data_IF_109257875935
#
_entry.id   IF_109257875935
#
_cell.length_a   1.000
_cell.length_b   1.000
_cell.length_c   1.000
_cell.angle_alpha   90.00
_cell.angle_beta   90.00
_cell.angle_gamma   90.00
#
_symmetry.space_group_name_H-M   'P 1'
#
loop_
_entity.id
_entity.type
_entity.pdbx_description
1 polymer ?
#
# COMPACT_ATOMS: atom_id res chain seq x y z
N UNK A 1 0.93 -1.39 -15.04
CA UNK A 1 -0.22 -1.38 -15.26
C UNK A 1 -0.65 -0.95 -16.59
N UNK A 2 -0.05 0.53 -16.98
CA UNK A 2 0.11 0.81 -17.99
C UNK A 2 0.16 0.14 -19.36
N UNK A 3 1.50 -0.84 -19.68
CA UNK A 3 2.04 -2.14 -20.29
C UNK A 3 1.08 -2.45 -20.04
N UNK A 4 -0.11 -3.04 -19.96
CA UNK A 4 -1.19 -3.98 -20.08
C UNK A 4 -2.47 -3.24 -20.17
N UNK A 5 -2.25 -2.26 -20.61
CA UNK A 5 -3.47 -1.53 -21.27
C UNK A 5 -4.16 -0.77 -20.36
N UNK A 6 -4.02 -0.51 -19.30
CA UNK A 6 -4.89 0.56 -18.64
C UNK A 6 -4.60 2.29 -18.79
N UNK A 7 -4.84 2.96 -19.29
CA UNK A 7 -4.91 4.28 -19.40
C UNK A 7 -4.79 5.50 -18.46
N UNK A 8 -4.09 6.07 -17.93
CA UNK A 8 -3.68 6.84 -16.99
C UNK A 8 -3.81 8.32 -17.53
N UNK A 9 -5.10 9.10 -16.85
CA UNK A 9 -5.05 10.73 -17.22
C UNK A 9 -4.18 11.16 -15.54
N UNK A 10 -3.29 11.85 -16.03
CA UNK A 10 -2.25 12.51 -14.85
C UNK A 10 -2.98 14.23 -14.62
N UNK A 11 -2.49 14.13 -13.28
CA UNK A 11 -3.24 15.88 -13.37
C UNK A 11 -4.65 16.20 -13.89
N UNK A 12 -5.71 15.77 -13.95
CA UNK A 12 -6.92 15.49 -14.03
C UNK A 12 -7.93 15.28 -13.12
N UNK A 13 -9.20 16.29 -13.46
CA UNK A 13 -10.14 16.11 -11.93
C UNK A 13 -11.54 16.32 -12.98
N UNK A 14 -12.62 15.58 -12.56
CA UNK A 14 -13.58 15.25 -13.35
C UNK A 14 -14.71 17.10 -12.67
N UNK A 15 -15.37 17.11 -13.65
CA UNK A 15 -16.24 18.89 -13.62
C UNK A 15 -17.36 17.77 -13.18
N UNK A 16 -17.69 17.44 -14.28
CA UNK A 16 -19.16 17.26 -14.39
C UNK A 16 -19.51 15.84 -15.23
N UNK A 17 -20.45 15.00 -14.66
CA UNK A 17 -21.27 14.33 -15.13
C UNK A 17 -22.60 13.99 -15.92
N UNK A 18 -22.72 13.91 -17.24
CA UNK A 18 -23.79 13.58 -17.36
C UNK A 18 -24.64 12.63 -18.31
N UNK A 19 -25.62 12.11 -18.02
CA UNK A 19 -26.01 11.04 -18.53
C UNK A 19 -26.55 11.45 -19.96
N UNK A 20 -26.17 10.81 -21.12
CA UNK A 20 -26.84 10.50 -22.45
C UNK A 20 -27.70 9.73 -22.71
N UNK A 21 -28.56 9.22 -24.23
CA UNK A 21 -28.42 8.31 -24.48
C UNK A 21 -28.08 7.18 -24.55
N UNK A 22 -28.22 5.56 -24.33
CA UNK A 22 -27.66 5.18 -24.91
C UNK A 22 -27.10 5.24 -25.71
N UNK A 23 -25.57 4.20 -26.07
CA UNK A 23 -25.17 4.09 -27.60
C UNK A 23 -25.76 3.01 -28.15
N UNK A 24 -25.35 2.65 -29.74
CA UNK A 24 -25.90 1.84 -30.61
C UNK A 24 -25.97 0.99 -29.76
N UNK A 25 -25.01 0.08 -29.23
CA UNK A 25 -25.03 -1.25 -28.07
C UNK A 25 -25.92 -1.55 -27.11
N UNK A 26 -26.92 0.08 -27.18
CA UNK A 26 -27.96 -0.07 -25.92
C UNK A 26 -27.25 0.12 -24.08
N UNK A 27 -25.66 0.52 -24.09
CA UNK A 27 -25.09 0.33 -23.52
C UNK A 27 -25.34 1.77 -22.78
N UNK A 28 -25.29 2.49 -21.49
CA UNK A 28 -25.10 3.66 -20.73
C UNK A 28 -24.27 4.74 -21.19
N UNK A 29 -24.83 5.42 -21.36
CA UNK A 29 -23.34 6.59 -21.93
C UNK A 29 -23.23 7.87 -21.10
N UNK A 30 -22.52 8.37 -20.86
CA UNK A 30 -21.82 9.16 -19.68
C UNK A 30 -20.82 9.74 -20.35
N UNK A 31 -21.08 11.21 -20.82
CA UNK A 31 -20.56 12.28 -21.19
C UNK A 31 -19.72 12.36 -19.55
N UNK A 32 -18.49 12.44 -19.72
CA UNK A 32 -17.44 13.28 -18.70
C UNK A 32 -16.54 14.33 -19.10
N UNK A 33 -16.72 15.68 -18.42
CA UNK A 33 -16.45 16.56 -18.25
C UNK A 33 -14.87 16.70 -17.42
N UNK A 34 -13.43 16.73 -18.13
CA UNK A 34 -12.29 16.36 -17.41
C UNK A 34 -11.73 17.50 -17.33
N UNK A 35 -10.89 18.48 -16.45
CA UNK A 35 -10.25 19.94 -16.39
C UNK A 35 -9.02 19.14 -16.30
N UNK A 36 -7.69 19.37 -16.80
CA UNK A 36 -6.28 19.59 -16.58
C UNK A 36 -6.00 20.85 -16.01
N UNK A 37 -4.84 20.42 -15.04
CA UNK A 37 -4.17 21.35 -14.10
C UNK A 37 -3.95 22.48 -14.79
N UNK A 38 -3.54 23.00 -16.19
CA UNK A 38 -3.55 24.08 -16.90
C UNK A 38 -4.80 24.66 -17.30
N UNK A 39 -6.05 24.34 -16.89
CA UNK A 39 -7.34 24.60 -17.16
C UNK A 39 -7.91 24.43 -18.30
N UNK A 40 -7.46 23.47 -18.98
CA UNK A 40 -8.05 22.70 -20.51
C UNK A 40 -8.92 21.91 -20.19
N UNK A 41 -9.73 22.10 -20.91
CA UNK A 41 -11.58 21.15 -20.54
C UNK A 41 -11.21 20.15 -21.67
N UNK A 42 -11.55 19.14 -21.49
CA UNK A 42 -11.62 17.74 -22.58
C UNK A 42 -12.82 17.02 -22.01
N UNK A 43 -13.53 16.78 -23.04
CA UNK A 43 -14.90 15.49 -23.06
C UNK A 43 -14.73 14.35 -23.43
N UNK A 44 -14.87 13.23 -22.39
CA UNK A 44 -15.15 11.98 -23.40
C UNK A 44 -15.78 11.42 -22.86
N UNK A 45 -16.58 9.79 -23.78
CA UNK A 45 -17.48 9.24 -23.33
C UNK A 45 -17.31 7.81 -22.38
N UNK A 46 -18.07 7.38 -21.79
CA UNK A 46 -17.77 6.17 -20.66
C UNK A 46 -18.95 5.60 -20.33
N UNK A 47 -19.22 4.31 -20.57
CA UNK A 47 -20.61 3.67 -19.78
C UNK A 47 -20.48 3.64 -18.56
N UNK A 48 -19.30 3.40 -17.65
CA UNK A 48 -18.84 3.61 -15.90
C UNK A 48 -18.16 4.40 -15.58
N UNK A 49 -18.78 5.31 -14.39
CA UNK A 49 -17.68 5.87 -13.82
C UNK A 49 -17.42 5.41 -12.41
N UNK A 50 -16.61 5.22 -11.65
CA UNK A 50 -15.99 4.31 -10.83
C UNK A 50 -15.30 5.68 -9.64
N UNK A 51 -16.06 5.97 -8.63
CA UNK A 51 -15.69 6.36 -7.71
C UNK A 51 -14.90 5.70 -6.83
N UNK A 52 -13.14 5.81 -6.30
CA UNK A 52 -12.48 5.65 -5.55
C UNK A 52 -11.62 6.75 -5.01
N UNK A 53 -12.40 7.70 -4.34
CA UNK A 53 -11.52 9.09 -4.28
C UNK A 53 -11.46 8.95 -3.04
N UNK A 54 -11.27 7.93 -1.69
CA UNK A 54 -11.60 7.64 -0.39
C UNK A 54 -12.67 7.26 0.45
N UNK A 55 -12.80 7.08 1.88
CA UNK A 55 -13.49 6.77 2.42
C UNK A 55 -14.21 8.00 3.44
N UNK A 56 -15.38 8.54 3.94
CA UNK A 56 -15.45 9.10 5.64
C UNK A 56 -15.89 8.05 6.47
N UNK A 57 -15.84 7.91 7.23
CA UNK A 57 -16.99 7.34 8.41
C UNK A 57 -17.84 7.87 8.91
N UNK A 58 -19.41 6.98 8.98
CA UNK A 58 -20.41 7.46 8.63
C UNK A 58 -21.19 7.63 10.37
N UNK A 59 -20.70 8.51 11.26
CA UNK A 59 -20.12 9.04 12.59
C UNK A 59 -20.92 9.98 13.09
N UNK A 60 -21.83 11.09 11.97
CA UNK A 60 -22.49 11.83 12.26
C UNK A 60 -24.13 11.55 12.77
N UNK A 61 -24.64 10.41 12.25
CA UNK A 61 -26.00 9.89 12.64
C UNK A 61 -25.90 9.27 13.82
N UNK A 62 -24.75 8.84 14.60
CA UNK A 62 -24.45 8.47 16.05
C UNK A 62 -24.88 8.92 17.00
N UNK A 63 -25.10 10.59 17.23
CA UNK A 63 -25.32 11.35 17.96
C UNK A 63 -24.14 10.98 19.22
N UNK A 64 -22.90 11.66 18.79
CA UNK A 64 -21.80 11.34 19.60
C UNK A 64 -21.83 12.53 20.12
N UNK A 65 -22.35 14.00 20.03
CA UNK A 65 -22.07 15.24 20.72
C UNK A 65 -23.14 15.24 22.11
N UNK A 66 -24.30 14.23 21.93
CA UNK A 66 -25.07 14.24 23.14
C UNK A 66 -24.82 13.12 24.03
N UNK A 67 -24.17 12.12 23.97
CA UNK A 67 -23.20 11.32 24.73
C UNK A 67 -21.80 12.17 25.31
N UNK A 68 -21.41 12.82 24.89
CA UNK A 68 -19.71 13.33 24.98
C UNK A 68 -18.60 12.46 24.36
N UNK A 69 -18.97 12.19 23.32
CA UNK A 69 -17.88 11.76 23.06
C UNK A 69 -17.11 12.26 21.74
N UNK A 70 -16.05 12.58 22.12
CA UNK A 70 -14.57 13.59 21.14
C UNK A 70 -14.38 12.77 19.75
N UNK A 71 -14.64 13.18 18.58
CA UNK A 71 -14.27 13.31 17.33
C UNK A 71 -13.10 14.31 16.57
N UNK A 72 -12.87 13.98 15.66
CA UNK A 72 -11.75 15.01 15.04
C UNK A 72 -12.68 15.51 13.87
N UNK A 73 -13.36 16.97 13.61
CA UNK A 73 -13.81 17.64 12.73
C UNK A 73 -13.44 17.42 11.35
N UNK A 74 -12.37 17.14 10.83
CA UNK A 74 -11.83 17.43 9.47
C UNK A 74 -11.92 16.00 8.93
N UNK A 75 -11.76 15.15 9.70
CA UNK A 75 -12.03 13.52 9.48
C UNK A 75 -13.01 12.44 9.81
N UNK A 76 -13.84 13.06 10.62
CA UNK A 76 -15.25 12.69 11.50
C UNK A 76 -14.82 10.97 12.49
N UNK A 77 -13.43 11.21 12.60
CA UNK A 77 -13.04 9.85 13.15
C UNK A 77 -12.85 10.40 14.73
N UNK A 78 -13.30 9.03 15.55
CA UNK A 78 -13.42 9.01 16.54
C UNK A 78 -12.08 9.30 17.29
N UNK A 79 -11.75 10.02 18.20
CA UNK A 79 -11.09 10.03 19.41
C UNK A 79 -10.76 8.87 20.40
N UNK A 80 -9.34 8.39 20.59
CA UNK A 80 -8.93 7.30 21.47
C UNK A 80 -7.95 7.36 22.05
N UNK A 81 -7.54 6.77 23.20
CA UNK A 81 -6.72 6.29 23.33
C UNK A 81 -6.12 5.36 22.96
N UNK A 82 -4.89 4.99 23.46
CA UNK A 82 -3.81 3.34 23.13
C UNK A 82 -4.44 2.27 23.60
N UNK A 83 -5.72 2.58 24.66
CA UNK A 83 -6.18 1.24 24.63
C UNK A 83 -7.93 1.25 24.22
N UNK A 84 -7.55 2.10 23.03
CA UNK A 84 -9.52 1.64 21.82
C UNK A 84 -10.46 2.99 22.82
N UNK A 85 -10.11 3.63 24.23
CA UNK A 85 -11.25 4.28 24.94
C UNK A 85 -11.53 5.46 24.68
N UNK A 86 -12.53 5.71 24.04
CA UNK A 86 -13.07 7.43 23.86
C UNK A 86 -13.31 8.06 25.01
N UNK A 87 -13.45 9.36 24.80
CA UNK A 87 -13.46 10.80 26.07
C UNK A 87 -14.72 9.76 26.92
N UNK A 88 -15.21 9.57 27.03
CA UNK A 88 -16.38 8.86 27.46
C UNK A 88 -15.95 7.70 28.07
N UNK A 89 -15.60 7.36 29.61
CA UNK A 89 -15.35 5.85 30.54
C UNK A 89 -15.63 4.84 29.94
N UNK A 90 -16.51 4.70 29.85
CA UNK A 90 -17.46 3.33 29.04
C UNK A 90 -17.76 2.82 27.77
N UNK A 91 -17.48 3.63 26.67
CA UNK A 91 -17.48 4.01 25.19
C UNK A 91 -15.90 3.58 24.78
N UNK A 92 -16.20 2.56 23.95
CA UNK A 92 -14.77 2.25 23.20
C UNK A 92 -15.06 2.55 21.40
N UNK A 93 -14.08 2.56 20.91
CA UNK A 93 -14.08 2.36 19.16
C UNK A 93 -12.85 1.76 18.47
N UNK A 94 -13.31 0.85 17.56
CA UNK A 94 -12.34 0.36 17.12
C UNK A 94 -12.53 0.31 15.14
N UNK A 95 -11.58 -0.14 14.56
CA UNK A 95 -11.19 -0.77 13.34
C UNK A 95 -11.64 0.91 12.49
N UNK A 96 -12.19 0.99 11.12
CA UNK A 96 -12.06 2.17 10.56
C UNK A 96 -12.48 3.55 11.02
N UNK A 97 -13.07 3.48 12.15
CA UNK A 97 -13.92 4.78 12.43
C UNK A 97 -12.86 5.52 13.84
N UNK A 98 -11.63 5.09 13.72
CA UNK A 98 -10.86 5.55 14.71
C UNK A 98 -9.06 5.82 13.78
N UNK A 99 -8.57 6.84 14.05
CA UNK A 99 -7.49 7.44 13.62
C UNK A 99 -6.25 6.51 13.54
N UNK A 100 -6.59 5.08 13.13
CA UNK A 100 -5.65 3.25 12.91
C UNK A 100 -5.89 3.19 11.30
N UNK A 101 -4.85 2.52 11.54
CA UNK A 101 -4.90 1.51 9.92
C UNK A 101 -6.31 1.03 9.47
N UNK A 102 -6.88 1.29 8.63
CA UNK A 102 -8.16 0.65 8.10
C UNK A 102 -7.92 -0.66 6.93
N UNK A 103 -7.51 -1.47 7.83
CA UNK A 103 -7.40 -2.98 8.00
C UNK A 103 -8.26 -3.75 8.33
N UNK A 104 -9.07 -4.66 7.81
CA UNK A 104 -9.82 -5.80 8.36
C UNK A 104 -9.08 -6.67 9.67
N UNK A 105 -7.72 -7.05 9.49
CA UNK A 105 -7.26 -8.00 10.51
C UNK A 105 -6.86 -7.06 11.73
N UNK A 106 -6.62 -5.11 11.26
CA UNK A 106 -6.30 -4.60 12.34
C UNK A 106 -7.76 -4.21 13.43
N UNK A 107 -8.85 -4.00 12.92
CA UNK A 107 -10.15 -4.43 13.07
C UNK A 107 -10.43 -5.46 14.03
N UNK A 108 -10.34 -6.58 13.53
CA UNK A 108 -10.74 -7.76 14.49
C UNK A 108 -9.49 -7.49 15.22
N UNK A 109 -8.66 -7.95 15.30
CA UNK A 109 -7.54 -8.12 16.10
C UNK A 109 -7.66 -6.63 17.25
N UNK A 110 -7.86 -5.44 17.43
CA UNK A 110 -8.35 -4.44 18.27
C UNK A 110 -9.41 -4.72 18.75
N UNK A 111 -10.22 -5.47 18.11
CA UNK A 111 -11.96 -6.29 18.67
C UNK A 111 -11.77 -7.28 19.97
N UNK A 112 -10.98 -8.13 19.48
CA UNK A 112 -10.24 -8.94 19.93
C UNK A 112 -10.03 -8.55 21.36
N UNK A 113 -8.59 -8.16 21.38
CA UNK A 113 -7.78 -7.48 22.71
C UNK A 113 -8.87 -6.29 23.62
N UNK A 114 -9.59 -5.54 22.99
CA UNK A 114 -10.21 -5.01 23.87
C UNK A 114 -11.35 -5.78 24.86
N UNK A 115 -12.04 -6.72 23.63
CA UNK A 115 -12.75 -7.85 24.75
C UNK A 115 -12.07 -8.85 25.80
N UNK A 116 -11.02 -9.23 25.40
CA UNK A 116 -10.00 -9.39 26.40
C UNK A 116 -9.75 -8.60 27.38
N UNK A 117 -9.38 -7.25 27.38
CA UNK A 117 -9.12 -6.37 28.50
C UNK A 117 -10.66 -6.41 29.56
N UNK A 118 -11.49 -6.28 29.03
CA UNK A 118 -12.66 -5.63 29.69
C UNK A 118 -12.94 -6.76 30.04
N UNK A 119 -13.73 -7.88 29.73
CA UNK A 119 -14.04 -8.85 30.57
C UNK A 119 -13.28 -10.20 30.88
N UNK A 120 -11.84 -10.35 30.46
CA UNK A 120 -11.19 -11.39 30.69
C UNK A 120 -9.57 -11.00 31.26
N UNK A 121 -9.29 -9.88 32.17
CA UNK A 121 -8.70 -9.24 32.78
C UNK A 121 -7.45 -9.16 31.91
N UNK A 122 -7.25 -9.27 30.80
CA UNK A 122 -5.56 -9.20 30.16
C UNK A 122 -5.14 -7.68 30.18
N UNK A 123 -4.03 -7.38 29.88
CA UNK A 123 -3.21 -6.65 29.85
C UNK A 123 -2.65 -5.93 28.52
N UNK A 124 -2.89 -6.79 27.63
CA UNK A 124 -2.53 -6.88 26.26
C UNK A 124 -3.14 -5.67 25.46
N UNK A 125 -2.65 -4.86 24.84
CA UNK A 125 -2.74 -3.90 23.99
C UNK A 125 -2.71 -4.52 22.43
N UNK A 126 -3.29 -3.29 21.64
CA UNK A 126 -3.44 -3.50 20.31
C UNK A 126 -1.87 -3.21 20.06
N UNK A 127 -1.07 -3.70 19.19
CA UNK A 127 0.08 -3.39 18.59
C UNK A 127 -0.08 -2.74 16.90
N UNK A 128 -0.36 -1.65 16.32
CA UNK A 128 -0.85 -0.74 15.45
C UNK A 128 0.99 -0.72 14.63
N UNK A 129 2.22 -1.23 15.12
CA UNK A 129 3.19 -1.13 14.49
C UNK A 129 3.62 -2.41 13.55
N UNK A 130 4.47 -2.47 12.76
CA UNK A 130 4.98 -3.53 11.92
C UNK A 130 3.44 -4.08 10.97
N UNK A 131 2.37 -3.25 10.91
CA UNK A 131 1.53 -4.35 10.02
C UNK A 131 1.65 -4.17 8.45
N UNK A 132 1.38 -5.26 8.56
CA UNK A 132 1.72 -5.75 6.99
C UNK A 132 0.50 -5.31 6.15
N UNK A 133 0.83 -5.29 4.79
CA UNK A 133 -0.32 -4.50 3.77
C UNK A 133 -0.09 -5.24 2.54
N UNK A 134 -0.99 -5.28 1.83
CA UNK A 134 -1.08 -5.59 0.19
C UNK A 134 -2.40 -5.20 -0.58
N UNK A 135 -1.39 -4.52 -1.75
CA UNK A 135 -2.49 -3.90 -2.78
C UNK A 135 -2.39 -4.66 -3.84
N UNK A 136 -3.45 -5.42 -3.88
CA UNK A 136 -3.96 -6.01 -4.84
C UNK A 136 -4.18 -5.76 -6.25
N UNK A 137 -3.09 -5.20 -6.79
CA UNK A 137 -2.89 -4.99 -8.73
C UNK A 137 -2.72 -6.10 -9.20
N UNK A 138 -2.77 -5.53 -10.65
CA UNK A 138 -2.18 -7.14 -11.54
C UNK A 138 -0.90 -7.48 -11.41
N UNK A 139 0.13 -6.54 -10.75
CA UNK A 139 1.03 -6.82 -10.11
C UNK A 139 0.86 -6.13 -8.83
N UNK A 140 0.88 -7.50 -7.77
CA UNK A 140 0.71 -6.92 -6.43
C UNK A 140 1.69 -6.35 -5.75
N UNK A 141 1.40 -5.54 -4.92
CA UNK A 141 2.38 -4.63 -4.06
C UNK A 141 2.01 -4.91 -2.08
N UNK A 142 3.09 -5.82 -1.69
CA UNK A 142 3.13 -6.12 -0.62
C UNK A 142 4.13 -4.79 0.25
N UNK A 143 4.22 -4.65 1.27
CA UNK A 143 4.93 -3.84 2.35
C UNK A 143 4.74 -3.80 4.09
N UNK A 144 5.64 -3.79 4.93
CA UNK A 144 6.07 -3.76 6.33
C UNK A 144 6.59 -2.49 6.23
N UNK A 145 5.95 -1.84 7.19
CA UNK A 145 6.71 -0.66 8.23
C UNK A 145 6.85 0.67 7.20
N UNK A 146 7.91 1.57 7.32
CA UNK A 146 8.18 2.80 6.55
C UNK A 146 8.58 2.65 4.95
N UNK A 147 8.26 3.50 4.43
CA UNK A 147 8.51 3.95 2.83
C UNK A 147 9.88 4.50 2.91
N UNK A 148 10.70 4.56 2.04
CA UNK A 148 11.87 5.16 2.18
C UNK A 148 11.78 6.48 2.95
N UNK A 149 10.82 7.39 2.32
CA UNK A 149 10.44 8.97 1.98
C UNK A 149 10.26 9.41 3.27
N UNK A 150 9.22 8.33 4.01
CA UNK A 150 9.15 8.64 5.51
C UNK A 150 10.27 7.91 6.99
N UNK A 151 11.45 7.16 6.15
CA UNK A 151 12.56 6.62 7.22
C UNK A 151 13.19 7.57 7.26
N UNK A 152 13.28 8.05 5.92
CA UNK A 152 14.51 9.95 5.53
C UNK A 152 13.88 10.39 6.54
N UNK A 153 12.71 11.06 6.51
CA UNK A 153 11.91 12.39 6.89
C UNK A 153 11.94 11.80 8.78
N UNK A 154 11.95 10.83 9.07
CA UNK A 154 11.82 10.47 10.33
C UNK A 154 13.34 10.26 11.09
N UNK A 155 14.29 9.82 10.69
CA UNK A 155 15.63 9.41 11.03
C UNK A 155 16.59 10.14 10.31
N UNK A 156 16.57 11.01 9.00
CA UNK A 156 17.48 11.90 8.33
C UNK A 156 18.24 10.81 7.40
N UNK A 157 18.45 11.39 6.54
CA UNK A 157 18.79 9.89 4.62
C UNK A 157 20.19 10.07 5.36
N UNK A 158 20.76 10.02 6.05
CA UNK A 158 22.57 9.64 6.45
C UNK A 158 22.29 8.93 7.39
N UNK A 159 21.73 8.24 7.97
CA UNK A 159 20.94 7.44 8.70
C UNK A 159 20.44 6.13 7.73
N UNK A 160 19.68 5.81 6.84
CA UNK A 160 19.20 5.30 5.97
C UNK A 160 20.43 4.71 5.12
N UNK A 161 19.86 3.13 4.88
CA UNK A 161 20.48 2.61 3.95
C UNK A 161 19.11 2.10 3.42
N UNK A 162 19.05 2.37 2.21
CA UNK A 162 18.11 1.59 0.68
C UNK A 162 18.51 0.18 0.18
N UNK A 163 18.64 -1.14 0.23
CA UNK A 163 18.75 -2.15 -0.59
C UNK A 163 17.24 -2.30 -1.98
N UNK A 164 17.83 -3.40 -2.84
CA UNK A 164 16.60 -2.70 -4.15
C UNK A 164 17.24 -3.57 -5.25
N UNK A 165 16.36 -3.89 -5.73
CA UNK A 165 16.99 -5.64 -6.64
C UNK A 165 15.45 -5.73 -7.57
N UNK A 166 15.48 -5.30 -9.10
CA UNK A 166 14.75 -5.59 -9.76
C UNK A 166 14.69 -6.82 -10.60
N UNK A 167 13.89 -7.62 -10.57
CA UNK A 167 13.95 -9.06 -11.12
C UNK A 167 13.19 -9.81 -11.94
N UNK A 168 12.98 -10.76 -12.48
CA UNK A 168 11.35 -11.51 -13.24
C UNK A 168 11.17 -12.91 -12.44
N UNK A 169 10.47 -12.89 -12.44
CA UNK A 169 9.19 -14.03 -11.95
C UNK A 169 9.81 -14.91 -13.03
N UNK A 170 10.39 -15.93 -12.27
CA UNK A 170 10.49 -17.44 -13.29
C UNK A 170 9.75 -17.51 -14.13
N UNK A 171 8.73 -17.90 -13.66
CA UNK A 171 7.24 -18.50 -14.36
C UNK A 171 6.76 -17.52 -15.64
N UNK A 172 6.92 -15.69 -15.57
CA UNK A 172 6.44 -14.97 -16.33
C UNK A 172 7.56 -15.21 -17.19
N UNK A 173 8.89 -14.99 -16.85
CA UNK A 173 10.17 -15.05 -17.78
C UNK A 173 10.20 -15.55 -19.01
N UNK A 174 9.82 -16.96 -18.83
CA UNK A 174 9.83 -17.55 -19.92
C UNK A 174 8.56 -17.64 -20.57
N UNK A 175 7.78 -16.49 -20.66
CA UNK A 175 6.38 -15.90 -21.77
C UNK A 175 6.46 -14.97 -22.74
N UNK A 176 7.87 -14.32 -21.88
CA UNK A 176 8.02 -12.86 -23.43
C UNK A 176 6.64 -12.27 -23.60
N UNK A 177 6.26 -11.96 -22.54
CA UNK A 177 4.64 -11.18 -22.53
C UNK A 177 5.02 -9.78 -23.31
N UNK A 178 4.25 -9.37 -24.29
CA UNK A 178 4.41 -8.30 -25.28
C UNK A 178 3.35 -7.00 -24.20
N UNK A 179 4.26 -5.54 -24.15
CA UNK A 179 3.25 -4.44 -23.75
C UNK A 179 2.36 -4.43 -25.44
N UNK A 180 1.35 -3.74 -24.49
CA UNK A 180 0.39 -2.79 -25.29
C UNK A 180 1.17 -1.88 -26.46
N UNK A 181 0.65 -2.05 -28.05
CA UNK A 181 1.58 -0.81 -28.45
C UNK A 181 1.07 0.62 -27.90
N UNK A 182 0.32 0.93 -27.57
CA UNK A 182 -0.03 2.24 -26.64
C UNK A 182 1.54 3.01 -25.33
N UNK A 183 2.06 1.56 -25.39
CA UNK A 183 2.97 1.72 -24.07
C UNK A 183 4.33 1.49 -24.49
N UNK A 184 4.67 1.23 -26.19
CA UNK A 184 6.04 0.66 -26.29
C UNK A 184 6.67 2.91 -26.68
N UNK A 185 7.97 2.28 -26.27
CA UNK A 185 8.35 3.77 -26.43
C UNK A 185 9.07 3.67 -28.32
N UNK A 186 9.33 2.90 -28.43
CA UNK A 186 9.87 2.51 -30.00
C UNK A 186 9.37 1.21 -30.55
N UNK A 187 10.10 0.98 -31.83
CA UNK A 187 9.94 -0.57 -32.07
C UNK A 187 10.47 -1.60 -31.96
N UNK A 188 11.47 -1.22 -30.90
CA UNK A 188 12.41 -2.14 -29.88
C UNK A 188 11.88 -2.55 -28.99
N UNK A 189 10.67 -1.71 -27.94
CA UNK A 189 10.38 -2.16 -26.86
C UNK A 189 9.00 -2.49 -26.91
N UNK A 190 9.69 -3.77 -27.04
CA UNK A 190 8.18 -5.10 -27.13
C UNK A 190 7.96 -5.80 -25.76
N UNK A 191 8.76 -6.42 -25.01
CA UNK A 191 8.13 -6.90 -24.04
C UNK A 191 8.34 -6.08 -22.75
N UNK A 192 6.91 -6.75 -22.13
CA UNK A 192 6.63 -6.35 -20.34
C UNK A 192 8.32 -5.93 -19.45
N UNK A 193 8.41 -4.65 -18.75
CA UNK A 193 9.67 -4.62 -18.19
C UNK A 193 9.50 -5.35 -17.06
N UNK A 194 10.49 -5.61 -16.15
CA UNK A 194 10.79 -6.06 -15.17
C UNK A 194 9.75 -6.53 -13.98
N UNK A 195 8.60 -7.61 -13.65
CA UNK A 195 7.79 -7.96 -13.05
C UNK A 195 7.78 -7.88 -12.02
N UNK A 196 9.45 -8.03 -11.22
CA UNK A 196 9.19 -7.82 -9.71
C UNK A 196 10.04 -6.89 -8.96
N UNK A 197 9.82 -6.39 -8.01
CA UNK A 197 10.80 -5.60 -7.42
C UNK A 197 10.68 -5.79 -5.51
N UNK A 198 12.33 -6.07 -5.58
CA UNK A 198 12.68 -6.48 -3.87
C UNK A 198 13.17 -5.51 -3.16
N UNK A 199 13.23 -4.74 -2.21
CA UNK A 199 13.10 -3.31 -1.08
C UNK A 199 13.76 -3.48 -0.08
N UNK A 200 14.73 -3.25 0.87
CA UNK A 200 14.72 -3.19 2.14
C UNK A 200 14.71 -1.88 2.63
N UNK A 201 14.40 -1.26 3.80
CA UNK A 201 15.07 0.26 3.83
C UNK A 201 15.28 0.08 5.57
N UNK A 202 16.96 0.26 5.93
CA UNK A 202 17.92 -0.08 6.98
C UNK A 202 18.57 1.06 7.51
N UNK A 203 18.50 1.07 9.36
CA UNK A 203 18.95 2.16 9.44
C UNK A 203 20.66 1.87 10.10
N UNK A 204 21.26 2.27 9.49
CA UNK A 204 22.56 2.14 9.39
C UNK A 204 23.11 1.81 10.54
N UNK A 205 22.65 3.46 11.79
CA UNK A 205 23.34 3.38 13.18
C UNK A 205 22.97 2.29 14.11
N UNK A 206 21.64 1.74 13.74
CA UNK A 206 20.92 0.42 13.96
C UNK A 206 21.51 -0.93 13.51
N UNK A 207 22.98 -1.08 13.22
CA UNK A 207 22.96 -2.45 12.39
C UNK A 207 22.63 -2.96 11.29
N UNK A 208 21.86 -2.21 10.58
CA UNK A 208 21.01 -2.02 9.61
C UNK A 208 19.76 -3.07 9.91
N UNK A 209 19.14 -2.48 11.01
CA UNK A 209 17.49 -2.97 11.38
C UNK A 209 16.81 -2.45 10.50
N UNK A 210 15.84 -3.49 9.93
CA UNK A 210 15.07 -3.31 8.98
C UNK A 210 13.56 -2.26 9.05
N UNK A 211 13.54 -0.94 8.58
CA UNK A 211 12.22 -0.33 9.07
C UNK A 211 11.56 -0.18 7.80
N UNK A 212 11.71 -0.73 7.06
CA UNK A 212 10.65 -1.20 5.98
C UNK A 212 10.91 -1.89 4.74
N UNK A 213 9.88 -3.29 4.97
CA UNK A 213 9.91 -3.73 3.31
C UNK A 213 8.93 -3.79 2.63
N UNK A 214 9.16 -3.79 0.91
CA UNK A 214 8.44 -3.85 0.26
C UNK A 214 9.11 -4.88 -0.96
N UNK A 215 7.97 -5.38 -1.90
CA UNK A 215 7.82 -6.43 -2.73
C UNK A 215 6.79 -5.69 -3.63
N UNK A 216 7.42 -5.82 -4.59
CA UNK A 216 6.27 -5.96 -6.24
C UNK A 216 6.19 -6.99 -6.54
N UNK A 217 5.43 -7.84 -7.13
CA UNK A 217 5.20 -9.15 -8.12
C UNK A 217 4.11 -9.87 -7.98
N UNK A 218 4.34 -11.16 -7.97
CA UNK A 218 3.19 -12.33 -7.51
C UNK A 218 3.09 -12.52 -6.40
N UNK A 219 2.13 -12.64 -5.58
CA UNK A 219 1.46 -13.07 -4.41
C UNK A 219 2.51 -12.36 -3.52
N UNK A 220 2.26 -11.25 -3.48
CA UNK A 220 2.84 -9.91 -2.27
C UNK A 220 2.51 -10.04 -0.93
N UNK A 221 1.14 -10.40 -1.09
CA UNK A 221 0.53 -10.98 0.43
C UNK A 221 1.43 -12.07 1.46
N UNK A 222 1.37 -13.24 0.23
CA UNK A 222 2.39 -14.05 1.01
C UNK A 222 3.69 -14.29 1.30
N UNK A 223 4.07 -13.39 0.47
CA UNK A 223 5.56 -13.22 0.33
C UNK A 223 5.61 -12.33 1.58
N UNK A 224 5.08 -11.22 1.84
CA UNK A 224 4.85 -10.67 2.82
C UNK A 224 5.05 -10.36 4.43
N UNK A 225 3.99 -11.60 4.65
CA UNK A 225 3.61 -12.18 5.71
C UNK A 225 4.16 -12.80 6.61
N UNK A 226 5.40 -13.34 5.88
CA UNK A 226 6.66 -14.06 6.88
C UNK A 226 7.40 -12.94 7.21
N UNK A 227 7.88 -11.92 6.60
CA UNK A 227 9.13 -10.92 6.29
C UNK A 227 8.25 -10.44 7.50
N UNK A 228 7.03 -9.87 7.86
CA UNK A 228 6.40 -8.92 8.82
C UNK A 228 6.77 -9.52 9.81
N UNK A 229 6.64 -10.52 10.70
CA UNK A 229 7.25 -11.32 11.61
C UNK A 229 8.53 -11.26 11.67
N UNK A 230 9.09 -11.09 10.67
CA UNK A 230 11.09 -10.90 11.38
C UNK A 230 11.00 -9.56 11.13
N UNK A 231 10.09 -8.56 10.79
CA UNK A 231 10.70 -7.24 11.13
C UNK A 231 9.78 -6.90 12.56
N UNK A 232 8.99 -7.39 12.82
CA UNK A 232 8.54 -6.99 14.13
C UNK A 232 9.18 -7.99 15.27
N UNK A 233 10.56 -9.19 14.89
CA UNK A 233 11.36 -9.16 15.58
C UNK A 233 12.40 -8.67 15.88
N UNK A 234 12.24 -7.49 14.92
CA UNK A 234 13.79 -6.27 14.91
C UNK A 234 15.09 -6.98 13.98
N UNK A 235 14.20 -7.61 13.06
CA UNK A 235 15.30 -8.22 12.24
C UNK A 235 16.12 -7.44 11.75
N UNK A 236 17.29 -7.31 11.30
CA UNK A 236 18.62 -6.94 10.71
C UNK A 236 18.41 -7.35 9.10
N UNK A 237 19.72 -6.40 8.55
CA UNK A 237 19.83 -7.25 6.84
C UNK A 237 20.91 -8.28 6.98
N UNK A 238 21.71 -8.43 8.08
CA UNK A 238 22.51 -9.09 8.30
C UNK A 238 21.16 -10.64 8.56
N UNK A 239 20.72 -10.60 9.45
CA UNK A 239 19.79 -11.85 9.25
C UNK A 239 18.99 -12.52 8.22
N UNK A 240 18.65 -11.29 7.49
CA UNK A 240 18.32 -11.68 5.59
C UNK A 240 19.27 -12.15 4.86
N UNK A 241 20.91 -12.08 5.16
CA UNK A 241 22.50 -12.74 4.60
C UNK A 241 22.27 -13.74 4.59
N UNK A 242 22.19 -13.88 6.29
CA UNK A 242 22.22 -15.58 6.59
C UNK A 242 21.03 -16.41 6.54
N UNK A 243 20.12 -16.13 5.96
CA UNK A 243 18.95 -16.87 5.22
C UNK A 243 19.20 -17.75 3.99
N UNK A 244 19.25 -18.56 3.97
CA UNK A 244 19.08 -20.11 3.19
C UNK A 244 17.77 -19.48 2.12
N UNK A 245 17.59 -19.42 0.95
CA UNK A 245 16.19 -19.08 0.43
C UNK A 245 15.90 -20.46 0.11
N UNK A 246 15.11 -20.14 -0.67
CA UNK A 246 14.17 -21.64 -1.19
C UNK A 246 14.28 -21.58 -2.65
N UNK A 247 14.79 -22.48 -3.63
CA UNK A 247 14.99 -22.02 -5.07
C UNK A 247 13.72 -22.99 -5.78
N UNK A 248 12.98 -22.30 -6.91
CA UNK A 248 13.13 -21.41 -7.33
C UNK A 248 11.90 -20.53 -6.80
N UNK A 249 12.12 -19.24 -5.96
CA UNK A 249 10.59 -18.64 -5.95
C UNK A 249 11.61 -16.89 -5.85
N UNK A 250 10.20 -16.27 -5.79
CA UNK A 250 10.40 -14.80 -5.77
C UNK A 250 10.90 -13.84 -4.24
N UNK A 251 10.32 -14.46 -3.16
CA UNK A 251 11.17 -14.31 -2.04
C UNK A 251 12.31 -14.31 -1.64
N UNK A 252 13.31 -15.80 -2.21
CA UNK A 252 14.44 -15.93 -2.25
C UNK A 252 15.56 -14.33 -2.63
N UNK A 253 15.19 -13.48 -3.15
CA UNK A 253 15.72 -12.43 -3.97
C UNK A 253 16.37 -11.46 -2.61
N UNK A 254 15.52 -11.76 -1.61
CA UNK A 254 16.23 -11.28 -0.04
C UNK A 254 17.46 -11.38 0.54
N UNK A 255 17.37 -12.67 -0.15
CA UNK A 255 18.79 -13.73 0.57
C UNK A 255 20.24 -12.91 0.11
N UNK A 256 19.93 -12.31 -0.95
CA UNK A 256 20.85 -12.00 -2.02
C UNK A 256 20.96 -10.29 -2.02
N UNK A 257 20.29 -9.69 -1.66
CA UNK A 257 20.10 -7.81 -1.90
C UNK A 257 21.42 -7.61 -1.49
N UNK A 258 22.22 -6.83 -2.39
CA UNK A 258 23.48 -6.42 -1.94
C UNK A 258 23.34 -5.13 -2.58
N UNK A 259 22.85 -4.96 -3.60
CA UNK A 259 22.57 -3.30 -4.23
C UNK A 259 22.42 -2.47 -3.56
N UNK A 260 23.08 -1.18 -3.08
CA UNK A 260 22.27 -0.18 -2.30
C UNK A 260 22.01 0.79 -3.48
N UNK A 261 21.20 1.57 -2.24
CA UNK A 261 20.56 3.31 -3.63
C UNK A 261 21.98 4.20 -3.51
N UNK A 262 22.80 4.40 -2.33
CA UNK A 262 24.61 4.71 -1.93
C UNK A 262 25.22 4.44 -3.13
N UNK A 263 25.33 3.25 -3.38
CA UNK A 263 26.80 3.17 -4.35
C UNK A 263 26.15 3.49 -5.73
N UNK A 264 24.91 3.56 -6.35
CA UNK A 264 25.18 4.27 -7.65
C UNK A 264 25.22 3.07 -8.35
N UNK A 265 24.96 2.17 -8.30
CA UNK A 265 25.17 0.67 -8.97
C UNK A 265 23.21 0.36 -9.42
N UNK A 266 23.54 0.14 -10.84
CA UNK A 266 22.57 -0.78 -11.11
C UNK A 266 21.87 -1.97 -9.96
N UNK A 267 20.01 -1.90 -10.01
CA UNK A 267 19.68 -2.21 -9.09
C UNK A 267 18.41 -3.34 -10.46
N UNK A 268 18.70 -3.16 -11.73
CA UNK A 268 17.48 -3.37 -12.49
C UNK A 268 18.38 -4.54 -12.99
N UNK A 269 17.35 -5.85 -13.65
CA UNK A 269 17.54 -7.05 -13.95
C UNK A 269 18.32 -6.93 -15.16
N UNK A 270 19.55 -7.83 -15.03
CA UNK A 270 20.94 -7.54 -16.15
C UNK A 270 19.86 -8.89 -17.38
#
# INVERSE_FOLDING_TARGET
MAEVGVRFMYSVTVVSITKKQPDESGLPSLEVELRSRDGNIVTEVYNTVLFATGRTPETASLGLDAVGVKYDAQTSKIAVNDVEQTSVPNVYAVGDCIPQLELTPVAVRAGEVLARRLYGGSTEKMDYEMVPTTVFTPFEYGSVGLSEEQAEKKYGKDAIETLLLEFENLELSAVHRPKVATARSDEFDIFLSASNLSKLVCLRNENNRVVGFHYVGRNAGEVTQGFALALRLGATKSDFDKMIGIHPTDAESYCGLTVTRRSGESFVAA
#
